data_IF_431872513827
#
_entry.id   IF_431872513827
#
_cell.length_a   1.000
_cell.length_b   1.000
_cell.length_c   1.000
_cell.angle_alpha   90.00
_cell.angle_beta   90.00
_cell.angle_gamma   90.00
#
_symmetry.space_group_name_H-M   'P 1'
#
loop_
_entity.id
_entity.type
_entity.pdbx_description
1 polymer ?
#
# COMPACT_ATOMS: atom_id res chain seq x y z
N UNK A 1 -36.76 -19.23 23.17
CA UNK A 1 -35.75 -18.58 22.50
C UNK A 1 -35.12 -19.91 21.80
N UNK A 2 -34.77 -19.46 20.71
CA UNK A 2 -33.90 -20.54 19.61
C UNK A 2 -32.91 -20.00 19.62
N UNK A 3 -31.37 -20.35 20.44
CA UNK A 3 -30.35 -20.00 20.60
C UNK A 3 -29.53 -20.29 18.57
N UNK A 4 -29.36 -19.13 18.37
CA UNK A 4 -28.22 -18.77 16.92
C UNK A 4 -26.93 -19.35 17.37
N UNK A 5 -26.81 -20.56 16.46
CA UNK A 5 -25.35 -20.97 16.38
C UNK A 5 -25.01 -20.04 14.92
N UNK A 6 -25.19 -19.07 14.22
CA UNK A 6 -25.17 -18.46 13.47
C UNK A 6 -23.92 -17.28 13.72
N UNK A 7 -22.48 -17.49 13.28
CA UNK A 7 -21.80 -16.11 13.87
C UNK A 7 -22.50 -14.74 13.78
N UNK A 8 -21.84 -13.49 13.72
CA UNK A 8 -22.68 -12.11 13.71
C UNK A 8 -22.43 -12.10 12.28
N UNK A 9 -23.00 -11.26 11.76
CA UNK A 9 -22.98 -11.00 10.36
C UNK A 9 -22.28 -9.36 10.59
N UNK A 10 -21.55 -9.20 9.55
CA UNK A 10 -20.75 -8.16 9.66
C UNK A 10 -20.59 -7.11 8.71
N UNK A 11 -20.64 -5.45 8.43
CA UNK A 11 -20.62 -4.83 7.53
C UNK A 11 -19.68 -3.91 8.23
N UNK A 12 -18.74 -3.61 7.52
CA UNK A 12 -17.61 -2.34 7.74
C UNK A 12 -17.62 -1.27 6.45
N UNK A 13 -17.22 0.01 7.20
CA UNK A 13 -16.92 0.95 6.62
C UNK A 13 -15.64 1.57 7.05
N UNK A 14 -15.84 2.87 6.42
CA UNK A 14 -14.92 4.27 6.89
C UNK A 14 -15.22 5.47 6.34
N UNK A 15 -14.91 6.67 7.17
CA UNK A 15 -15.61 7.55 7.11
C UNK A 15 -15.17 8.67 5.61
N UNK A 16 -13.74 7.52 5.16
CA UNK A 16 -13.04 8.22 3.81
C UNK A 16 -12.55 7.24 2.79
N UNK A 17 -12.56 7.37 1.72
CA UNK A 17 -12.73 6.41 0.44
C UNK A 17 -11.04 6.90 0.47
N UNK A 18 -10.13 7.59 0.62
CA UNK A 18 -9.02 7.58 0.30
C UNK A 18 -8.24 8.19 1.36
N UNK A 19 -7.39 7.90 1.80
CA UNK A 19 -6.49 8.57 3.29
C UNK A 19 -5.16 9.14 2.59
N UNK A 20 -4.68 9.93 3.56
CA UNK A 20 -3.36 10.20 3.63
C UNK A 20 -2.02 9.20 4.67
N UNK A 21 -1.19 9.26 4.41
CA UNK A 21 -0.20 8.33 5.38
C UNK A 21 0.09 9.55 6.74
N UNK A 22 0.39 9.06 8.10
CA UNK A 22 0.29 10.01 9.04
C UNK A 22 -1.06 10.36 9.49
N UNK A 23 -2.11 10.20 8.96
CA UNK A 23 -3.49 10.28 9.34
C UNK A 23 -4.00 9.67 9.56
N UNK A 24 -4.91 9.32 11.44
CA UNK A 24 -5.33 8.46 11.42
C UNK A 24 -7.00 7.94 10.54
N UNK A 25 -6.97 6.74 10.61
CA UNK A 25 -8.30 6.09 9.61
C UNK A 25 -9.51 5.71 11.34
N UNK A 26 -10.42 5.76 10.53
CA UNK A 26 -12.05 5.88 11.55
C UNK A 26 -12.61 4.44 10.87
N UNK A 27 -12.83 3.53 11.39
CA UNK A 27 -13.43 2.53 11.11
C UNK A 27 -14.56 2.23 11.56
N UNK A 28 -15.70 1.98 10.72
CA UNK A 28 -17.30 1.61 11.57
C UNK A 28 -17.76 0.11 11.47
N UNK A 29 -17.84 -0.80 12.51
CA UNK A 29 -18.46 -2.00 11.87
C UNK A 29 -19.88 -1.82 12.32
N UNK A 30 -20.58 -2.44 11.43
CA UNK A 30 -22.32 -3.04 12.03
C UNK A 30 -22.11 -3.82 12.48
N UNK A 31 -22.05 -4.82 13.42
CA UNK A 31 -21.96 -6.27 13.94
C UNK A 31 -23.71 -7.09 14.25
N UNK A 32 -24.31 -7.31 13.68
CA UNK A 32 -25.45 -7.78 14.14
C UNK A 32 -25.71 -9.43 14.05
N UNK A 33 -26.44 -9.62 15.53
CA UNK A 33 -26.84 -11.14 16.05
C UNK A 33 -27.69 -11.39 16.24
N UNK A 34 -28.51 -12.48 16.38
CA UNK A 34 -29.82 -12.27 17.57
C UNK A 34 -29.16 -12.79 18.73
N UNK A 35 -27.92 -13.31 19.05
CA UNK A 35 -27.78 -13.31 20.55
C UNK A 35 -26.94 -12.46 21.10
N UNK A 36 -27.22 -11.65 20.39
CA UNK A 36 -26.07 -9.95 20.69
C UNK A 36 -24.44 -10.05 20.20
N UNK A 37 -23.82 -9.30 20.51
CA UNK A 37 -22.56 -8.81 20.38
C UNK A 37 -21.48 -8.42 21.57
N UNK A 38 -21.05 -9.77 22.15
CA UNK A 38 -20.02 -9.88 22.91
C UNK A 38 -19.10 -8.94 23.09
N UNK A 39 -18.23 -8.97 21.54
CA UNK A 39 -16.76 -8.13 21.20
C UNK A 39 -16.91 -7.92 19.97
N UNK A 40 -15.85 -7.33 19.98
CA UNK A 40 -15.57 -6.43 18.29
C UNK A 40 -13.73 -6.08 18.36
N UNK A 41 -13.63 -6.74 17.27
CA UNK A 41 -11.99 -6.47 17.11
C UNK A 41 -11.70 -6.02 15.54
N UNK A 42 -11.01 -5.12 15.15
CA UNK A 42 -10.22 -4.75 14.37
C UNK A 42 -8.65 -5.99 14.07
N UNK A 43 -8.63 -6.57 13.45
CA UNK A 43 -7.66 -7.41 12.78
C UNK A 43 -6.59 -6.47 11.78
N UNK A 44 -5.50 -5.93 11.77
CA UNK A 44 -4.64 -5.23 10.88
C UNK A 44 -3.59 -6.02 10.76
N UNK A 45 -3.17 -6.07 9.36
CA UNK A 45 -1.90 -6.86 8.58
C UNK A 45 -1.25 -6.03 8.14
N UNK A 46 -0.03 -5.43 8.55
CA UNK A 46 0.56 -4.59 7.83
C UNK A 46 1.63 -4.75 6.78
N UNK A 47 1.98 -4.36 5.47
CA UNK A 47 2.62 -4.75 4.31
C UNK A 47 4.06 -5.26 4.79
N UNK A 48 4.46 -6.02 4.25
CA UNK A 48 5.82 -6.94 5.04
C UNK A 48 5.77 -7.30 6.42
N UNK A 49 4.72 -7.03 6.88
CA UNK A 49 4.64 -7.78 8.58
C UNK A 49 4.00 -9.27 8.63
N UNK A 50 4.52 -10.12 8.55
CA UNK A 50 3.79 -11.72 9.06
C UNK A 50 2.30 -11.61 10.20
N UNK A 51 2.78 -10.44 11.41
CA UNK A 51 2.41 -10.19 12.64
C UNK A 51 1.21 -9.16 12.60
N UNK A 52 -0.39 -9.91 12.83
CA UNK A 52 -0.83 -9.34 12.70
C UNK A 52 -1.11 -7.98 13.92
N UNK A 53 -1.98 -6.96 14.02
CA UNK A 53 -2.44 -6.16 14.86
C UNK A 53 -3.84 -6.50 15.22
N UNK A 54 -4.30 -6.57 16.57
CA UNK A 54 -5.14 -6.40 17.45
C UNK A 54 -5.85 -5.34 17.70
N UNK A 55 -6.71 -4.31 17.37
CA UNK A 55 -7.23 -3.54 17.48
C UNK A 55 -9.08 -3.61 18.43
N UNK A 56 -8.84 -3.08 19.61
CA UNK A 56 -10.34 -3.48 20.04
C UNK A 56 -11.29 -2.46 19.71
N UNK A 57 -12.47 -2.74 19.38
CA UNK A 57 -13.84 -2.01 18.95
C UNK A 57 -14.24 -1.29 19.89
N UNK A 58 -15.05 0.10 19.87
CA UNK A 58 -15.72 0.34 21.17
C UNK A 58 -17.48 0.53 20.76
N UNK A 59 -17.65 0.23 21.52
CA UNK A 59 -19.53 0.05 21.16
C UNK A 59 -19.88 1.51 21.51
N UNK A 60 -20.78 1.88 20.21
CA UNK A 60 -21.23 3.17 19.77
C UNK A 60 -23.26 3.26 20.52
N UNK A 61 -23.70 1.61 19.98
CA UNK A 61 -24.61 0.98 20.68
C UNK A 61 -24.27 -0.55 19.91
N UNK A 62 -25.76 -0.87 20.43
CA UNK A 62 -26.03 -2.81 20.87
C UNK A 62 -25.36 -3.10 19.24
N UNK A 63 -25.25 -2.81 18.07
CA UNK A 63 -24.82 -3.00 16.45
C UNK A 63 -23.82 -2.49 16.21
N UNK A 64 -23.32 -1.16 16.43
CA UNK A 64 -22.29 -0.89 15.92
C UNK A 64 -21.36 0.14 16.97
N UNK A 65 -20.25 -0.30 16.18
CA UNK A 65 -18.46 -0.30 16.76
C UNK A 65 -17.64 0.33 16.11
N UNK A 66 -16.90 1.17 16.93
CA UNK A 66 -15.72 1.97 16.00
C UNK A 66 -14.46 1.71 16.90
N UNK A 67 -13.43 1.70 15.70
CA UNK A 67 -12.70 1.91 16.28
C UNK A 67 -11.56 2.80 15.24
N UNK A 68 -10.54 3.53 16.01
CA UNK A 68 -9.25 4.46 14.93
C UNK A 68 -7.94 3.76 15.04
N UNK A 69 -7.82 3.73 13.81
CA UNK A 69 -6.23 3.13 13.20
C UNK A 69 -5.41 4.13 13.29
N UNK A 70 -4.51 4.12 14.25
CA UNK A 70 -3.35 5.24 15.05
C UNK A 70 -2.56 5.99 13.68
N UNK A 71 -2.20 6.95 13.24
CA UNK A 71 -1.75 7.05 12.49
C UNK A 71 -0.18 6.77 12.06
N UNK A 72 0.84 6.05 12.78
CA UNK A 72 1.83 5.71 12.88
C UNK A 72 1.60 4.21 12.24
N UNK A 73 0.57 3.59 11.80
CA UNK A 73 0.26 2.94 11.44
C UNK A 73 -0.09 2.81 10.02
N UNK A 74 -0.61 4.19 9.33
CA UNK A 74 -1.16 4.54 7.93
C UNK A 74 0.28 5.10 7.31
N UNK A 75 0.95 4.20 6.73
CA UNK A 75 2.20 4.30 6.15
C UNK A 75 2.28 4.16 4.94
N UNK A 76 3.47 3.98 4.05
CA UNK A 76 3.53 3.70 2.39
C UNK A 76 3.96 2.33 2.12
N UNK A 77 4.09 1.12 3.67
CA UNK A 77 3.43 -0.03 3.06
C UNK A 77 2.11 -0.40 3.20
N UNK A 78 1.10 0.52 3.57
CA UNK A 78 0.04 0.13 3.75
C UNK A 78 -0.74 -1.29 4.43
N UNK A 79 -1.67 -1.55 4.59
CA UNK A 79 -1.93 -2.74 5.54
C UNK A 79 -3.47 -3.37 4.64
N UNK A 80 -3.50 -4.63 4.93
CA UNK A 80 -4.94 -5.00 4.74
C UNK A 80 -5.34 -5.34 6.35
N UNK A 81 -6.89 -5.00 6.49
CA UNK A 81 -7.44 -5.02 7.84
C UNK A 81 -9.28 -6.08 7.79
N UNK A 82 -9.70 -6.40 8.36
CA UNK A 82 -10.97 -6.71 8.73
C UNK A 82 -11.57 -6.78 9.77
N UNK A 83 -12.70 -7.06 10.26
CA UNK A 83 -13.23 -6.66 11.52
C UNK A 83 -13.71 -8.17 11.97
N UNK A 84 -13.54 -8.68 13.04
CA UNK A 84 -13.80 -9.76 13.90
C UNK A 84 -14.74 -9.73 15.28
N UNK A 85 -16.27 -10.32 15.05
CA UNK A 85 -17.28 -10.14 15.61
C UNK A 85 -17.13 -11.59 17.06
N UNK A 86 -17.43 -11.57 18.21
CA UNK A 86 -18.04 -12.66 18.79
C UNK A 86 -19.01 -12.65 19.22
N UNK A 87 -20.17 -13.92 19.08
CA UNK A 87 -21.51 -13.41 19.67
C UNK A 87 -21.37 -13.77 21.95
N UNK A 88 -22.86 -13.35 22.10
CA UNK A 88 -22.60 -14.06 23.96
C UNK A 88 -22.26 -15.30 24.08
N UNK A 89 -22.48 -16.24 22.41
CA UNK A 89 -22.86 -17.92 22.67
C UNK A 89 -21.11 -18.17 21.99
N UNK A 90 -20.20 -17.49 21.88
CA UNK A 90 -18.37 -17.64 21.32
C UNK A 90 -18.48 -18.01 20.22
N UNK A 91 -19.89 -17.59 19.01
CA UNK A 91 -19.74 -17.89 17.94
C UNK A 91 -19.08 -16.99 17.25
N UNK A 92 -17.98 -16.96 16.27
CA UNK A 92 -17.15 -15.99 15.59
C UNK A 92 -17.31 -15.74 14.13
N UNK A 93 -17.54 -14.54 13.78
CA UNK A 93 -17.41 -14.02 12.34
C UNK A 93 -16.51 -13.05 12.17
N UNK A 94 -16.20 -13.16 10.54
CA UNK A 94 -15.57 -11.60 10.21
C UNK A 94 -15.70 -11.32 8.85
N UNK A 95 -15.75 -10.31 8.94
CA UNK A 95 -15.77 -9.44 7.38
C UNK A 95 -15.03 -9.93 6.59
N UNK A 96 -15.70 -9.13 5.25
CA UNK A 96 -14.52 -9.52 3.91
C UNK A 96 -13.50 -8.57 4.52
N UNK A 97 -12.36 -9.03 4.38
CA UNK A 97 -11.04 -7.88 4.23
C UNK A 97 -11.51 -6.55 3.63
N UNK A 98 -10.60 -5.06 3.84
CA UNK A 98 -10.60 -4.07 3.24
C UNK A 98 -9.33 -3.69 3.11
N UNK A 99 -9.02 -3.02 2.10
CA UNK A 99 -7.55 -2.48 1.80
C UNK A 99 -8.13 -0.69 1.56
N UNK A 100 -7.61 0.29 2.53
CA UNK A 100 -7.46 1.38 2.06
C UNK A 100 -6.58 2.02 1.08
N UNK A 101 -6.72 2.64 0.29
CA UNK A 101 -6.77 4.13 -0.78
C UNK A 101 -5.48 4.21 -0.15
N UNK A 102 -3.86 4.66 0.19
CA UNK A 102 -3.16 5.71 1.09
C UNK A 102 -2.52 6.54 0.24
N UNK A 103 -2.86 7.69 0.12
CA UNK A 103 -1.88 8.77 -0.85
C UNK A 103 -0.57 9.17 0.34
N UNK A 104 0.36 9.37 -0.13
CA UNK A 104 1.78 9.98 0.75
C UNK A 104 2.08 11.14 -0.31
N UNK A 105 2.36 12.21 0.74
CA UNK A 105 3.44 13.13 0.25
C UNK A 105 4.37 13.64 0.03
N UNK A 106 5.22 15.16 -0.08
CA UNK A 106 6.18 15.02 -0.30
C UNK A 106 7.00 14.33 0.28
N UNK A 107 8.79 13.78 0.10
CA UNK A 107 9.27 13.62 0.93
C UNK A 107 9.03 11.99 1.38
N UNK A 108 7.98 11.47 1.61
CA UNK A 108 7.68 9.97 2.21
C UNK A 108 8.33 9.25 1.36
N UNK A 109 8.30 8.96 -0.31
CA UNK A 109 9.30 7.98 -1.15
C UNK A 109 10.49 8.40 -1.21
N UNK A 110 11.11 8.76 0.49
CA UNK A 110 12.53 8.57 0.23
C UNK A 110 13.54 7.20 -0.18
N UNK A 111 12.64 7.00 -1.47
CA UNK A 111 13.89 5.60 -1.92
C UNK A 111 14.67 5.82 -1.36
N UNK A 112 15.94 5.44 -0.40
CA UNK A 112 16.97 4.76 -0.20
C UNK A 112 17.14 3.38 -0.80
N UNK A 113 17.33 3.36 -2.24
CA UNK A 113 17.48 2.48 -3.32
C UNK A 113 18.13 1.37 -2.56
N UNK A 114 17.24 -0.19 -2.01
CA UNK A 114 18.39 -0.77 -0.79
C UNK A 114 18.95 -0.39 0.06
N UNK A 115 18.63 -0.20 1.30
CA UNK A 115 19.19 0.69 2.51
C UNK A 115 20.36 -0.23 2.91
N UNK A 116 21.45 -1.55 2.15
CA UNK A 116 22.06 -1.96 1.88
C UNK A 116 23.12 -1.78 1.13
N UNK A 117 22.80 -1.99 0.01
CA UNK A 117 24.07 -1.23 -1.07
C UNK A 117 23.86 0.18 -1.04
N UNK A 118 22.84 0.71 -1.43
CA UNK A 118 23.26 2.28 -1.54
C UNK A 118 22.10 3.26 -0.39
N UNK A 119 23.10 3.35 1.16
CA UNK A 119 22.33 3.92 2.04
C UNK A 119 22.19 5.22 1.41
N UNK A 120 22.93 5.95 0.87
CA UNK A 120 22.77 7.50 0.61
C UNK A 120 22.17 7.44 -1.35
N UNK A 121 21.91 6.57 -1.89
CA UNK A 121 20.82 6.73 -3.13
C UNK A 121 21.70 6.09 -3.99
N UNK A 122 21.34 6.32 -5.06
CA UNK A 122 22.16 5.87 -6.59
C UNK A 122 23.23 6.84 -6.47
N UNK A 123 24.29 5.45 -7.30
CA UNK A 123 25.70 5.87 -7.58
C UNK A 123 25.24 7.08 -8.64
N UNK A 124 26.72 7.81 -8.85
CA UNK A 124 26.60 8.56 -9.97
C UNK A 124 27.08 8.21 -11.13
N UNK A 125 26.82 8.37 -12.29
CA UNK A 125 27.07 7.66 -13.72
C UNK A 125 27.23 6.21 -13.80
N UNK A 126 26.43 5.46 -12.95
CA UNK A 126 25.85 4.23 -13.77
C UNK A 126 24.76 3.92 -13.79
N UNK A 127 24.63 2.83 -14.36
CA UNK A 127 23.35 2.51 -14.54
C UNK A 127 22.82 1.62 -13.72
N UNK A 128 21.02 1.89 -13.26
CA UNK A 128 20.80 0.57 -12.51
C UNK A 128 19.33 0.69 -12.70
N UNK A 129 18.74 -0.65 -12.42
CA UNK A 129 17.36 -0.87 -12.54
C UNK A 129 16.74 -0.62 -11.08
N UNK A 130 15.86 0.30 -11.45
CA UNK A 130 14.44 -0.01 -10.39
C UNK A 130 13.63 0.48 -10.94
N UNK A 131 12.44 0.33 -9.90
CA UNK A 131 10.99 0.42 -9.71
C UNK A 131 10.45 0.78 -8.26
N UNK A 132 9.44 1.90 -8.56
CA UNK A 132 8.49 2.91 -7.76
C UNK A 132 7.41 1.92 -7.48
N UNK A 133 7.26 2.24 -5.81
CA UNK A 133 6.36 1.37 -5.12
C UNK A 133 4.85 2.20 -5.81
N UNK A 134 3.71 1.83 -5.98
CA UNK A 134 2.70 2.11 -6.09
C UNK A 134 2.45 3.24 -7.32
N UNK A 135 1.20 4.37 -7.39
CA UNK A 135 1.94 5.61 -8.57
C UNK A 135 3.00 6.83 -7.76
N UNK A 136 3.94 6.81 -8.80
CA UNK A 136 4.39 8.37 -8.53
C UNK A 136 4.42 9.40 -9.38
N UNK A 137 4.47 10.13 -8.96
CA UNK A 137 3.85 11.54 -9.95
C UNK A 137 4.76 11.43 -10.81
N UNK A 138 4.28 11.96 -12.13
CA UNK A 138 4.82 12.04 -13.39
C UNK A 138 6.03 13.65 -13.61
N UNK A 139 6.41 14.33 -12.47
CA UNK A 139 7.26 15.51 -11.67
C UNK A 139 8.55 14.79 -11.63
N UNK A 140 8.78 13.25 -11.77
CA UNK A 140 10.30 12.50 -11.76
C UNK A 140 10.48 12.47 -13.04
N UNK A 141 9.53 11.85 -13.68
CA UNK A 141 9.98 11.54 -15.39
C UNK A 141 10.16 13.68 -16.04
N UNK A 142 9.15 14.31 -15.48
CA UNK A 142 9.62 15.62 -16.30
C UNK A 142 10.80 16.53 -16.04
N UNK A 143 11.07 15.95 -15.26
CA UNK A 143 12.37 16.99 -14.42
C UNK A 143 13.41 15.90 -15.15
N UNK A 144 13.15 14.84 -15.16
CA UNK A 144 14.40 14.31 -16.11
C UNK A 144 15.15 14.27 -17.25
N UNK A 145 14.12 14.69 -17.79
CA UNK A 145 14.52 15.69 -19.51
C UNK A 145 14.91 17.04 -19.45
N UNK A 146 16.43 16.54 -19.02
CA UNK A 146 17.16 17.76 -19.23
C UNK A 146 18.08 18.28 -18.11
N UNK A 147 17.56 17.16 -16.95
CA UNK A 147 18.11 17.39 -15.52
C UNK A 147 19.63 16.63 -15.30
N UNK A 148 19.84 15.96 -16.46
CA UNK A 148 21.37 15.12 -15.84
C UNK A 148 21.08 13.88 -15.19
N UNK A 149 19.89 13.17 -15.50
CA UNK A 149 19.52 11.84 -15.12
C UNK A 149 18.77 11.38 -16.52
N UNK A 150 18.56 9.94 -16.50
CA UNK A 150 18.00 9.28 -17.91
C UNK A 150 16.82 8.09 -17.27
N UNK A 151 16.34 7.72 -17.52
CA UNK A 151 14.98 6.97 -17.98
C UNK A 151 14.73 6.20 -18.74
N UNK A 152 14.93 4.74 -18.87
CA UNK A 152 14.54 3.95 -20.32
C UNK A 152 13.77 2.58 -19.66
N UNK A 153 13.27 2.75 -20.73
CA UNK A 153 12.20 1.08 -20.38
C UNK A 153 12.09 0.49 -21.86
N UNK A 154 12.41 -1.29 -21.93
CA UNK A 154 12.51 -1.63 -22.79
C UNK A 154 10.68 -1.91 -23.65
N UNK A 155 10.35 -1.42 -24.68
CA UNK A 155 9.67 -1.85 -25.79
C UNK A 155 10.06 -3.10 -26.42
N UNK A 156 8.74 -3.93 -26.16
CA UNK A 156 9.16 -4.92 -27.05
C UNK A 156 8.40 -5.12 -28.65
N UNK A 157 7.36 -3.97 -29.04
CA UNK A 157 6.70 -4.27 -30.35
C UNK A 157 8.19 -3.69 -31.06
N UNK A 158 8.75 -2.77 -30.54
CA UNK A 158 9.89 -1.97 -31.76
C UNK A 158 10.77 -2.67 -31.32
N UNK A 159 11.15 -3.29 -30.18
CA UNK A 159 12.79 -4.13 -29.82
C UNK A 159 14.03 -2.93 -29.18
N UNK A 160 13.32 -2.20 -28.69
CA UNK A 160 13.72 -0.42 -28.61
C UNK A 160 14.11 -0.56 -26.86
N UNK A 161 15.16 0.65 -26.91
CA UNK A 161 14.85 1.53 -25.79
C UNK A 161 14.08 2.99 -25.49
N UNK A 162 12.77 2.88 -24.98
CA UNK A 162 12.25 4.19 -24.64
C UNK A 162 12.16 4.85 -23.60
N UNK A 163 12.14 6.25 -23.86
CA UNK A 163 11.74 6.89 -23.01
C UNK A 163 10.81 6.56 -21.98
N UNK A 164 10.17 6.89 -20.96
CA UNK A 164 8.74 6.46 -20.70
C UNK A 164 8.81 8.04 -20.10
N UNK A 165 7.12 8.12 -20.56
CA UNK A 165 6.47 8.83 -20.29
C UNK A 165 5.61 9.19 -19.01
N UNK A 166 5.48 7.90 -18.41
CA UNK A 166 4.65 7.66 -16.91
C UNK A 166 5.19 6.55 -16.95
N UNK A 167 5.53 6.94 -15.23
CA UNK A 167 6.14 5.56 -14.08
C UNK A 167 4.79 5.08 -13.79
N UNK A 168 4.72 3.71 -13.90
CA UNK A 168 3.48 2.56 -14.08
C UNK A 168 4.34 1.58 -12.60
N UNK A 169 3.31 1.12 -11.77
CA UNK A 169 3.80 0.12 -11.04
C UNK A 169 3.39 -0.95 -11.26
N UNK A 170 5.10 -2.15 -11.03
CA UNK A 170 5.19 -3.31 -11.28
C UNK A 170 6.03 -2.86 -13.00
N UNK A 171 6.17 -1.85 -12.83
CA UNK A 171 7.60 -1.79 -14.44
C UNK A 171 8.98 -1.71 -13.67
N UNK A 172 9.96 -2.44 -13.78
CA UNK A 172 11.39 -1.75 -13.84
C UNK A 172 11.80 -1.07 -14.92
N UNK A 173 12.49 0.19 -14.53
CA UNK A 173 13.23 1.41 -15.52
C UNK A 173 14.87 1.37 -15.11
N UNK A 174 15.71 1.11 -16.25
CA UNK A 174 16.78 1.60 -16.31
C UNK A 174 17.05 3.02 -15.61
N UNK A 175 18.20 3.22 -14.92
CA UNK A 175 18.16 4.91 -14.40
C UNK A 175 19.75 5.01 -14.46
N UNK A 176 20.08 6.01 -14.53
CA UNK A 176 21.29 7.07 -14.47
C UNK A 176 21.05 8.17 -13.82
N UNK A 177 22.03 8.79 -13.45
CA UNK A 177 22.87 10.26 -13.45
C UNK A 177 24.14 10.61 -13.43
N UNK A 178 24.04 12.20 -13.57
CA UNK A 178 25.90 12.77 -13.73
C UNK A 178 25.84 13.47 -12.91
N UNK A 179 24.90 13.80 -11.85
CA UNK A 179 25.48 14.61 -10.13
C UNK A 179 26.37 14.17 -9.63
N UNK A 180 27.23 15.23 -9.05
CA UNK A 180 27.97 14.54 -7.98
C UNK A 180 27.65 13.77 -6.53
N UNK A 181 27.86 13.17 -6.33
CA UNK A 181 27.40 12.14 -5.11
C UNK A 181 26.29 10.84 -5.46
N UNK A 182 25.70 10.24 -4.44
CA UNK A 182 24.03 9.56 -4.65
C UNK A 182 23.12 10.36 -4.99
N UNK A 183 22.22 9.89 -5.49
CA UNK A 183 21.37 10.69 -5.72
C UNK A 183 19.49 10.11 -5.33
N UNK A 184 19.64 10.54 -4.21
CA UNK A 184 18.16 10.31 -3.44
C UNK A 184 17.07 10.52 -4.33
N UNK A 185 16.38 9.79 -4.15
CA UNK A 185 14.79 9.25 -5.22
C UNK A 185 13.99 10.33 -4.02
N UNK A 186 13.02 11.32 -4.53
CA UNK A 186 11.75 11.94 -3.89
C UNK A 186 11.05 12.13 -4.84
N UNK A 187 9.26 11.66 -4.68
CA UNK A 187 8.20 12.15 -5.52
C UNK A 187 7.40 12.99 -4.82
N UNK A 188 7.05 13.83 -5.43
CA UNK A 188 6.59 14.97 -4.57
C UNK A 188 5.07 14.48 -3.92
N UNK A 189 4.50 13.35 -4.22
CA UNK A 189 3.00 12.35 -4.04
C UNK A 189 3.20 11.70 -4.99
N UNK A 190 2.01 10.29 -3.92
CA UNK A 190 1.67 9.11 -4.93
C UNK A 190 0.88 8.69 -4.46
N UNK A 191 0.24 7.69 -4.68
CA UNK A 191 -0.32 6.54 -3.86
C UNK A 191 -0.45 5.19 -3.91
N UNK A 192 -0.06 4.87 -3.02
CA UNK A 192 0.38 3.63 -2.28
C UNK A 192 -0.74 2.35 -2.98
N UNK A 193 -0.71 1.10 -3.60
CA UNK A 193 -1.13 -0.14 -4.05
C UNK A 193 -2.16 -0.82 -2.80
N UNK A 194 -3.04 -1.12 -3.02
CA UNK A 194 -3.93 -1.88 -1.85
C UNK A 194 -2.94 -3.17 -1.63
N UNK A 195 -2.77 -4.13 -0.59
CA UNK A 195 -1.91 -4.93 -0.24
C UNK A 195 -3.32 -6.02 -0.56
N UNK A 196 -3.36 -6.28 -2.09
CA UNK A 196 -4.16 -7.36 -2.88
C UNK A 196 -3.51 -7.85 -3.88
N UNK A 197 -3.29 -8.97 -4.13
CA UNK A 197 -2.89 -9.56 -5.76
C UNK A 197 -3.07 -8.35 -6.56
N UNK A 198 -1.71 -7.93 -7.37
CA UNK A 198 -1.30 -7.12 -8.18
C UNK A 198 -1.02 -7.99 -9.49
N UNK A 199 -1.61 -7.31 -10.62
CA UNK A 199 -1.38 -8.21 -11.97
C UNK A 199 -0.36 -7.12 -13.00
N UNK A 200 0.66 -7.78 -13.34
CA UNK A 200 0.98 -7.47 -13.96
C UNK A 200 1.34 -7.92 -15.55
N UNK A 201 0.41 -7.40 -16.61
CA UNK A 201 0.58 -7.84 -17.89
C UNK A 201 1.84 -7.56 -18.50
N UNK A 202 2.39 -8.94 -18.77
CA UNK A 202 3.58 -9.25 -19.41
C UNK A 202 3.45 -9.52 -21.30
N UNK A 203 3.72 -8.75 -21.84
CA UNK A 203 4.47 -8.78 -23.49
C UNK A 203 4.55 -10.41 -24.05
N UNK A 204 4.81 -10.81 -25.38
CA UNK A 204 5.66 -11.27 -25.66
C UNK A 204 6.85 -11.04 -25.85
N UNK A 205 8.01 -11.51 -25.69
CA UNK A 205 9.28 -11.32 -25.18
C UNK A 205 9.99 -10.84 -23.69
N UNK A 206 10.87 -9.89 -23.86
CA UNK A 206 11.62 -9.31 -22.63
C UNK A 206 10.44 -8.35 -22.06
N UNK A 207 10.33 -8.25 -20.37
CA UNK A 207 9.74 -7.52 -19.57
C UNK A 207 10.26 -7.29 -18.47
N UNK A 208 10.63 -6.07 -17.98
CA UNK A 208 11.33 -5.28 -17.11
C UNK A 208 9.87 -5.12 -16.03
N UNK A 209 10.09 -5.90 -15.18
CA UNK A 209 9.16 -6.23 -14.06
C UNK A 209 9.67 -5.80 -13.03
N UNK A 210 9.40 -4.74 -11.75
CA UNK A 210 9.38 -4.84 -10.70
C UNK A 210 8.45 -4.86 -9.56
N UNK A 211 8.70 -4.80 -8.26
CA UNK A 211 7.47 -4.97 -7.31
C UNK A 211 7.18 -3.74 -7.33
N UNK A 212 5.63 -3.51 -6.90
CA UNK A 212 4.91 -2.42 -6.76
C UNK A 212 4.79 -2.05 -5.87
N UNK A 213 4.86 -2.85 -4.87
CA UNK A 213 4.92 -2.33 -3.64
C UNK A 213 6.33 -1.70 -2.61
N UNK A 214 5.61 -1.09 -1.69
CA UNK A 214 6.70 -0.44 -0.64
C UNK A 214 7.46 -1.32 0.40
N UNK A 215 6.79 -2.63 -0.15
CA UNK A 215 7.54 -3.31 0.81
C UNK A 215 8.23 -4.73 0.48
N UNK A 216 9.45 -5.01 1.22
CA UNK A 216 10.53 -5.94 0.66
C UNK A 216 9.41 -7.55 -0.23
N UNK A 217 9.51 -7.87 -1.40
CA UNK A 217 9.24 -9.00 -1.36
C UNK A 217 9.47 -10.78 -1.06
#
# INVERSE_FOLDING_TARGET
>A
QTLSIVPPDIYVSMTDTIFQTGMPINVIGVLKDLNGVASANLHLQKGGSPKEIILPMFALNDSTYEVSIHDSLVTINNFRAYVRGVDNLDNTGNSKSFYPSIIYGANELNTNIDGSIYPDGVPSKKWRMISFPGSVNDSIINNAKGNGYTFYVWNNLEMSWDSPSVIKPGNAYWFKHIYDGPFPFKSDSGTVLPLRPYEIKLDQGWNMIGNPFATSA
#
